data_IF_165002208985
#
_entry.id   IF_165002208985
#
_cell.length_a   1.000
_cell.length_b   1.000
_cell.length_c   1.000
_cell.angle_alpha   90.00
_cell.angle_beta   90.00
_cell.angle_gamma   90.00
#
_symmetry.space_group_name_H-M   'P 1'
#
loop_
_entity.id
_entity.type
_entity.pdbx_description
1 polymer ?
#
# COMPACT_ATOMS: atom_id res chain seq x y z
N UNK A 1 -4.39 9.41 -6.79
CA UNK A 1 -4.99 9.22 -6.38
C UNK A 1 -3.50 8.09 -5.34
N UNK A 2 -3.89 8.19 -4.18
CA UNK A 2 -2.98 7.51 -3.22
C UNK A 2 -3.21 6.15 -2.42
N UNK A 3 -2.59 5.64 -1.93
CA UNK A 3 -2.46 4.56 -1.20
C UNK A 3 -1.98 4.76 -0.22
N UNK A 4 -2.21 4.93 1.56
CA UNK A 4 -1.83 4.78 2.23
C UNK A 4 -1.37 3.33 3.01
N UNK A 5 -0.57 2.91 3.49
CA UNK A 5 -0.88 1.47 4.63
C UNK A 5 0.15 2.26 5.84
N UNK A 6 -0.68 1.52 6.55
CA UNK A 6 0.14 1.68 8.28
C UNK A 6 0.23 0.21 9.01
N UNK A 7 1.43 0.10 9.65
CA UNK A 7 1.33 -1.00 10.12
C UNK A 7 0.63 -0.96 11.55
N UNK A 8 0.13 -1.71 11.85
CA UNK A 8 -0.75 -1.56 13.28
C UNK A 8 0.28 -2.62 14.17
N UNK A 9 0.97 -3.31 13.60
CA UNK A 9 2.00 -3.92 14.78
C UNK A 9 3.68 -4.06 14.07
N UNK A 10 4.55 -2.96 15.23
CA UNK A 10 6.08 -2.38 14.24
C UNK A 10 6.81 -3.33 14.10
N UNK A 11 6.58 -5.02 14.53
CA UNK A 11 7.69 -6.09 13.78
C UNK A 11 7.80 -6.19 12.17
N UNK A 12 7.05 -5.80 11.79
CA UNK A 12 7.09 -5.97 10.32
C UNK A 12 7.68 -4.75 9.45
N UNK A 13 7.98 -3.68 9.80
CA UNK A 13 8.34 -2.30 8.72
C UNK A 13 9.27 -2.71 7.29
N UNK A 14 10.11 -3.88 7.34
CA UNK A 14 10.65 -4.37 6.07
C UNK A 14 9.99 -4.88 4.65
N UNK A 15 8.87 -5.60 5.82
CA UNK A 15 7.72 -6.09 4.62
C UNK A 15 6.57 -5.39 4.15
N UNK A 16 6.57 -4.40 4.92
CA UNK A 16 5.47 -2.70 4.78
C UNK A 16 6.34 -2.39 3.36
N UNK A 17 7.64 -2.20 3.18
CA UNK A 17 8.09 -1.10 2.17
C UNK A 17 8.19 -2.02 0.65
N UNK A 18 8.73 -3.58 1.03
CA UNK A 18 8.89 -4.53 0.04
C UNK A 18 6.98 -4.21 -0.82
N UNK A 19 6.21 -4.45 0.39
CA UNK A 19 4.77 -4.51 -0.92
C UNK A 19 4.30 -3.16 -1.22
N UNK A 20 4.68 -2.44 -0.60
CA UNK A 20 4.49 -0.62 -1.26
C UNK A 20 5.43 -0.82 -2.95
N UNK A 21 6.56 -0.94 -2.81
CA UNK A 21 7.68 -1.06 -3.85
C UNK A 21 7.00 -2.16 -5.10
N UNK A 22 6.34 -3.39 -4.71
CA UNK A 22 5.03 -4.06 -5.58
C UNK A 22 4.21 -3.39 -6.50
N UNK A 23 3.77 -2.15 -6.18
CA UNK A 23 2.08 -1.05 -6.80
C UNK A 23 3.26 0.25 -6.97
N UNK A 24 3.90 0.41 -6.70
CA UNK A 24 4.75 1.40 -7.20
C UNK A 24 6.28 1.42 -7.18
N UNK A 25 7.36 1.99 -7.93
CA UNK A 25 8.44 2.17 -7.57
C UNK A 25 8.84 3.37 -6.73
N UNK A 26 7.78 4.20 -7.04
CA UNK A 26 7.98 5.60 -6.27
C UNK A 26 6.63 5.61 -4.49
N UNK A 27 7.93 5.08 -3.33
CA UNK A 27 7.12 5.11 -1.82
C UNK A 27 7.16 6.06 -1.82
N UNK A 28 7.10 6.40 -0.48
CA UNK A 28 7.40 7.59 0.78
C UNK A 28 7.29 6.95 2.41
N UNK A 29 7.60 7.25 2.77
CA UNK A 29 8.06 6.64 4.23
C UNK A 29 7.40 8.02 4.90
N UNK A 30 6.07 8.11 5.05
CA UNK A 30 5.67 9.35 5.43
C UNK A 30 6.05 9.79 6.98
N UNK A 31 5.46 8.54 7.63
CA UNK A 31 5.77 8.09 8.99
C UNK A 31 6.00 6.96 9.53
N UNK A 32 6.87 6.64 10.79
CA UNK A 32 6.62 5.40 11.34
C UNK A 32 6.11 4.57 11.17
N UNK A 33 6.29 3.47 10.13
CA UNK A 33 5.38 2.24 10.21
C UNK A 33 3.67 2.47 8.96
N UNK A 34 4.63 3.66 8.12
CA UNK A 34 3.71 4.14 6.88
C UNK A 34 3.85 4.66 5.84
N UNK A 35 3.56 4.05 4.93
CA UNK A 35 3.79 4.20 3.33
C UNK A 35 2.72 4.76 2.93
N UNK A 36 3.43 5.85 1.73
CA UNK A 36 2.81 6.55 0.84
C UNK A 36 3.10 6.50 -0.57
N UNK A 37 2.23 5.94 -1.37
CA UNK A 37 2.45 5.87 -2.33
C UNK A 37 1.36 6.00 -3.75
N UNK A 38 1.51 6.33 -4.94
CA UNK A 38 0.57 6.56 -6.21
C UNK A 38 0.27 5.46 -6.87
N UNK A 39 -1.13 4.80 -6.65
CA UNK A 39 -1.94 4.21 -7.28
C UNK A 39 -2.35 4.59 -9.42
N UNK A 40 -2.58 5.78 -9.50
CA UNK A 40 -2.77 5.93 -10.41
C UNK A 40 -2.27 5.38 -11.57
N UNK A 41 -1.03 5.04 -12.36
CA UNK A 41 -0.80 4.19 -12.94
C UNK A 41 -1.65 2.66 -13.34
N UNK A 42 -2.03 1.84 -12.12
CA UNK A 42 -2.60 0.75 -11.53
C UNK A 42 -3.72 1.05 -12.36
N UNK A 43 -4.56 2.10 -12.42
CA UNK A 43 -6.07 2.12 -13.12
C UNK A 43 -6.47 1.25 -14.63
N UNK A 44 -5.43 1.84 -15.17
CA UNK A 44 -5.00 0.95 -16.34
C UNK A 44 -4.60 -0.50 -16.59
N UNK A 45 -4.44 -1.22 -15.49
CA UNK A 45 -3.78 -2.13 -15.14
C UNK A 45 -4.24 -3.43 -14.16
N UNK A 46 -4.88 -2.85 -13.17
CA UNK A 46 -5.67 -3.79 -12.31
C UNK A 46 -7.39 -3.09 -12.56
N UNK A 47 -7.73 -1.96 -12.41
CA UNK A 47 -8.73 -1.16 -12.72
C UNK A 47 -9.05 -0.58 -11.70
N UNK A 48 -10.40 -0.80 -10.68
CA UNK A 48 -11.12 0.20 -10.07
C UNK A 48 -10.35 0.63 -8.95
N UNK A 49 -10.10 1.59 -7.97
CA UNK A 49 -9.66 1.95 -7.04
C UNK A 49 -9.63 0.65 -5.42
N UNK A 50 -11.22 0.35 -6.02
CA UNK A 50 -11.30 -0.63 -4.75
C UNK A 50 -10.89 -2.29 -5.38
N UNK A 51 -10.73 -2.41 -6.39
CA UNK A 51 -9.80 -3.82 -7.21
C UNK A 51 -8.83 -3.53 -7.00
N UNK A 52 -7.86 -2.45 -6.58
CA UNK A 52 -6.01 -1.98 -6.43
C UNK A 52 -6.08 -2.08 -5.06
N UNK A 53 -7.53 -1.63 -4.39
CA UNK A 53 -7.31 -2.05 -2.46
C UNK A 53 -7.48 -3.69 -2.56
N UNK A 54 -8.27 -4.27 -2.74
CA UNK A 54 -8.02 -5.57 -3.11
C UNK A 54 -6.74 -6.27 -3.18
N UNK A 55 -6.12 -6.20 -3.98
CA UNK A 55 -5.06 -6.85 -4.86
C UNK A 55 -3.95 -6.53 -3.25
N UNK A 56 -4.03 -5.29 -2.88
CA UNK A 56 -3.06 -4.52 -1.80
C UNK A 56 -3.19 -5.14 -0.33
N UNK A 57 -4.56 -5.65 -0.27
CA UNK A 57 -4.63 -6.28 0.82
C UNK A 57 -4.48 -8.19 0.63
N UNK A 58 -5.13 -8.61 -0.37
CA UNK A 58 -4.72 -9.68 -0.62
C UNK A 58 -3.02 -10.13 -0.37
N UNK A 59 -2.38 -9.32 -0.98
CA UNK A 59 -0.48 -9.51 -1.02
C UNK A 59 -0.34 -8.76 0.32
N UNK A 60 -1.25 -7.77 1.47
CA UNK A 60 -0.51 -7.92 2.34
C UNK A 60 -1.02 -9.08 3.36
N UNK A 61 -1.85 -9.59 3.69
CA UNK A 61 -2.40 -10.57 3.75
C UNK A 61 -1.65 -12.53 3.61
N UNK A 62 -1.40 -12.14 2.38
CA UNK A 62 -0.07 -13.64 2.06
C UNK A 62 0.86 -13.07 2.66
N UNK A 63 1.47 -11.67 2.95
CA UNK A 63 2.99 -11.41 3.83
C UNK A 63 2.69 -11.95 5.73
N UNK A 64 1.71 -12.05 6.35
CA UNK A 64 1.08 -11.73 7.24
C UNK A 64 1.17 -10.71 8.30
N UNK A 65 0.54 -9.21 7.34
CA UNK A 65 1.32 -8.19 7.69
C UNK A 65 -0.18 -7.33 8.40
N UNK A 66 -0.45 -7.09 9.40
CA UNK A 66 -1.41 -6.71 10.00
C UNK A 66 -1.51 -4.85 10.10
N UNK A 67 -2.21 -4.55 8.29
CA UNK A 67 -1.96 -3.24 8.30
C UNK A 67 -3.47 -2.67 8.44
N UNK A 68 -3.81 -1.23 8.16
CA UNK A 68 -4.85 -0.24 7.74
C UNK A 68 -3.97 0.13 6.59
N UNK A 69 -5.19 0.16 5.18
CA UNK A 69 -5.01 0.19 4.00
C UNK A 69 -6.16 1.65 3.97
N UNK A 70 -5.68 2.70 3.72
CA UNK A 70 -6.15 4.06 3.24
C UNK A 70 -6.30 4.42 1.84
N UNK A 71 -7.18 4.40 0.34
CA UNK A 71 -7.41 5.57 -1.05
C UNK A 71 -7.55 6.85 -0.86
N UNK A 72 -6.83 7.88 -1.31
CA UNK A 72 -7.59 8.99 -1.03
C UNK A 72 -7.05 9.80 -2.49
N UNK A 73 -7.67 10.69 -2.85
CA UNK A 73 -7.42 11.31 -4.32
C UNK A 73 -5.51 12.26 -4.36
N UNK A 74 -5.40 12.70 -2.47
CA UNK A 74 -4.62 13.18 -2.25
C UNK A 74 -3.73 12.73 -1.75
N UNK A 75 -2.50 12.85 -1.35
CA UNK A 75 -1.67 11.85 -0.31
C UNK A 75 -1.68 12.30 0.94
#
# INVERSE_FOLDING_TARGET
MYACIHLTVPAAASLLLDLAHEFSPAVEEAAQHTVVFSIAPLRKLIGSPHQIASEICRAGYERKLQASLAIAANP
#
